data_IF_029908146059
#
_entry.id   IF_029908146059
#
_cell.length_a   1.000
_cell.length_b   1.000
_cell.length_c   1.000
_cell.angle_alpha   90.00
_cell.angle_beta   90.00
_cell.angle_gamma   90.00
#
_symmetry.space_group_name_H-M   'P 1'
#
loop_
_entity.id
_entity.type
_entity.pdbx_description
1 polymer ?
#
# COMPACT_ATOMS: atom_id res chain seq x y z
N UNK A 1 -20.00 -22.54 -10.13
CA UNK A 1 -19.26 -21.14 -10.12
C UNK A 1 -20.11 -20.12 -9.92
N UNK A 2 -20.11 -19.82 -8.45
CA UNK A 2 -20.78 -18.62 -7.98
C UNK A 2 -20.68 -17.47 -8.04
N UNK A 3 -21.27 -16.24 -9.06
CA UNK A 3 -20.96 -15.38 -8.89
C UNK A 3 -21.13 -14.82 -7.78
N UNK A 4 -20.66 -14.72 -6.71
CA UNK A 4 -20.31 -13.79 -6.00
C UNK A 4 -18.89 -12.67 -5.71
N UNK A 5 -19.61 -11.73 -7.13
CA UNK A 5 -18.62 -10.34 -6.85
C UNK A 5 -18.68 -9.64 -5.55
N UNK A 6 -18.26 -9.74 -4.69
CA UNK A 6 -18.21 -8.99 -3.47
C UNK A 6 -18.25 -7.33 -3.84
N UNK A 7 -19.07 -6.99 -3.36
CA UNK A 7 -18.83 -5.27 -3.29
C UNK A 7 -17.17 -5.01 -2.29
N UNK A 8 -16.26 -4.88 -3.04
CA UNK A 8 -15.40 -4.58 -2.54
C UNK A 8 -15.09 -3.03 -1.87
N UNK A 9 -16.62 -2.65 -1.63
CA UNK A 9 -16.23 -1.23 -0.64
C UNK A 9 -16.19 -1.56 0.22
N UNK A 10 -15.17 -0.63 1.19
CA UNK A 10 -15.11 -0.23 2.62
C UNK A 10 -16.00 0.70 3.00
N UNK A 11 -17.03 0.21 3.95
CA UNK A 11 -17.92 1.19 4.76
C UNK A 11 -17.80 1.02 5.81
N UNK A 12 -17.37 2.71 6.38
CA UNK A 12 -17.27 3.53 7.76
C UNK A 12 -18.49 3.73 8.33
N UNK A 13 -18.19 3.76 9.37
CA UNK A 13 -19.28 4.60 10.54
C UNK A 13 -19.21 5.97 10.47
N UNK A 14 -19.53 6.77 9.77
CA UNK A 14 -18.68 8.07 9.88
C UNK A 14 -19.48 8.96 10.75
N UNK A 15 -20.15 8.99 11.47
CA UNK A 15 -20.45 9.35 12.44
C UNK A 15 -20.11 10.71 12.34
N UNK A 16 -19.55 11.83 13.42
CA UNK A 16 -19.51 13.08 13.81
C UNK A 16 -18.34 13.79 12.59
N UNK A 17 -17.26 13.03 11.68
CA UNK A 17 -16.76 12.61 10.93
C UNK A 17 -17.48 13.35 9.51
N UNK A 18 -18.18 12.62 9.37
CA UNK A 18 -19.77 13.29 8.19
C UNK A 18 -20.42 14.31 8.47
N UNK A 19 -20.30 14.68 9.20
CA UNK A 19 -20.87 16.48 9.55
C UNK A 19 -19.77 17.31 9.69
N UNK A 20 -18.28 17.22 9.82
CA UNK A 20 -17.39 17.55 9.72
C UNK A 20 -17.02 18.17 8.09
N UNK A 21 -17.11 16.68 7.38
CA UNK A 21 -16.77 16.37 5.64
C UNK A 21 -17.67 17.49 5.21
N UNK A 22 -19.17 17.60 5.74
CA UNK A 22 -20.18 17.77 5.15
C UNK A 22 -19.82 19.56 4.96
N UNK A 23 -19.41 20.42 6.61
CA UNK A 23 -19.26 21.79 6.66
C UNK A 23 -18.57 22.15 6.27
N UNK A 24 -16.80 21.33 5.86
CA UNK A 24 -15.94 21.83 5.13
C UNK A 24 -16.61 21.78 3.40
N UNK A 25 -16.87 20.66 2.95
CA UNK A 25 -17.18 20.67 1.45
C UNK A 25 -18.44 21.89 1.44
N UNK A 26 -19.14 22.65 2.05
CA UNK A 26 -19.91 23.52 1.90
C UNK A 26 -19.57 24.76 1.87
N UNK A 27 -17.96 25.06 2.37
CA UNK A 27 -17.08 26.45 2.44
C UNK A 27 -16.19 26.27 2.04
N UNK A 28 -15.75 25.07 1.09
CA UNK A 28 -14.86 24.66 0.23
C UNK A 28 -15.40 25.17 -1.31
N UNK A 29 -15.13 26.34 -1.93
CA UNK A 29 -15.02 26.77 -3.23
C UNK A 29 -14.72 25.84 -4.45
N UNK A 30 -15.48 24.48 -4.76
CA UNK A 30 -14.73 23.33 -5.49
C UNK A 30 -15.51 22.31 -5.24
N UNK A 31 -16.17 22.14 -3.87
CA UNK A 31 -16.68 20.40 -3.31
C UNK A 31 -15.06 19.89 -2.38
N UNK A 32 -15.33 18.93 -1.49
CA UNK A 32 -14.42 18.20 -1.22
C UNK A 32 -14.51 17.08 -1.86
N UNK A 33 -13.53 15.95 -2.26
CA UNK A 33 -13.99 14.47 -2.85
C UNK A 33 -13.75 13.71 -1.50
N UNK A 34 -14.73 13.14 -0.50
CA UNK A 34 -14.90 12.11 0.33
C UNK A 34 -14.56 10.90 0.40
N UNK A 35 -14.75 10.62 -0.11
CA UNK A 35 -14.28 9.40 -1.13
C UNK A 35 -12.71 8.93 -1.30
N UNK A 36 -12.27 10.45 -1.62
CA UNK A 36 -10.25 10.22 -1.63
C UNK A 36 -9.79 10.37 -0.66
N UNK A 37 -10.69 11.37 0.31
CA UNK A 37 -10.17 11.83 1.51
C UNK A 37 -10.04 10.71 2.56
N UNK A 38 -10.89 9.84 2.11
CA UNK A 38 -10.86 8.51 2.87
C UNK A 38 -9.94 7.62 2.77
N UNK A 39 -10.01 7.37 1.58
CA UNK A 39 -8.88 6.58 0.82
C UNK A 39 -7.52 7.18 1.06
N UNK A 40 -7.45 8.03 0.64
CA UNK A 40 -5.42 8.69 1.45
C UNK A 40 -5.56 8.76 2.84
N UNK A 41 -6.60 8.91 3.56
CA UNK A 41 -6.80 8.72 5.08
C UNK A 41 -6.14 7.51 5.85
N UNK A 42 -6.71 6.29 4.99
CA UNK A 42 -6.88 4.93 5.55
C UNK A 42 -5.50 4.74 4.88
N UNK A 43 -4.94 5.02 3.91
CA UNK A 43 -3.26 4.95 3.26
C UNK A 43 -2.21 5.10 4.71
N UNK A 44 -2.55 6.56 4.83
CA UNK A 44 -1.63 7.49 5.36
C UNK A 44 -1.63 6.65 6.97
N UNK A 45 -2.90 6.03 7.80
CA UNK A 45 -3.29 5.36 8.76
C UNK A 45 -2.72 4.25 8.63
N UNK A 46 -2.44 3.51 7.55
CA UNK A 46 -2.22 1.98 7.50
C UNK A 46 -0.31 2.28 7.99
N UNK A 47 -0.02 2.85 7.31
CA UNK A 47 1.77 3.24 7.29
C UNK A 47 2.33 3.60 8.29
N UNK A 48 1.15 4.63 9.06
CA UNK A 48 1.58 5.27 10.54
C UNK A 48 1.34 3.88 11.58
N UNK A 49 0.63 2.81 11.52
CA UNK A 49 0.43 2.42 12.34
C UNK A 49 1.41 0.95 12.83
N UNK A 50 1.92 0.84 11.37
CA UNK A 50 2.82 -0.36 11.38
C UNK A 50 4.11 -0.70 12.28
N UNK A 51 4.66 -1.32 12.50
CA UNK A 51 5.80 -0.99 13.41
C UNK A 51 7.08 -1.38 12.13
N UNK A 52 8.42 -1.53 12.49
CA UNK A 52 9.55 -2.26 11.53
C UNK A 52 8.94 -3.69 11.94
N UNK A 53 8.82 -4.29 12.82
CA UNK A 53 8.69 -5.38 12.63
C UNK A 53 7.54 -6.14 11.36
N UNK A 54 6.34 -5.08 11.58
CA UNK A 54 5.38 -5.26 10.58
C UNK A 54 5.48 -4.94 9.42
N UNK A 55 6.35 -4.27 8.89
CA UNK A 55 7.19 -4.14 7.49
C UNK A 55 8.51 -5.29 7.06
N UNK A 56 8.93 -5.94 7.85
CA UNK A 56 9.59 -7.20 7.79
C UNK A 56 8.64 -8.18 7.22
N UNK A 57 7.86 -8.10 8.01
CA UNK A 57 6.70 -9.40 7.64
C UNK A 57 5.58 -9.11 6.57
N UNK A 58 5.47 -7.90 6.06
CA UNK A 58 4.71 -7.59 4.52
C UNK A 58 5.78 -8.22 3.46
N UNK A 59 6.92 -7.72 3.83
CA UNK A 59 7.76 -7.77 2.42
C UNK A 59 7.68 -9.22 2.58
N UNK A 60 8.00 -10.14 3.64
CA UNK A 60 8.23 -11.40 3.31
C UNK A 60 6.98 -11.98 2.69
N UNK A 61 5.10 -11.68 2.69
CA UNK A 61 4.62 -12.26 2.29
C UNK A 61 4.52 -11.59 0.80
N UNK A 62 4.64 -10.33 0.48
CA UNK A 62 5.07 -9.91 -0.85
C UNK A 62 6.05 -11.21 -1.34
N UNK A 63 7.01 -11.12 -1.17
CA UNK A 63 8.06 -12.26 -1.90
C UNK A 63 7.75 -13.26 -2.23
N UNK A 64 7.29 -14.34 -1.43
CA UNK A 64 6.31 -15.38 -1.73
C UNK A 64 4.78 -15.37 -2.20
N UNK A 65 4.85 -14.10 -2.83
CA UNK A 65 3.09 -13.99 -3.64
C UNK A 65 2.10 -13.68 -3.05
N UNK A 66 2.20 -13.83 -1.86
CA UNK A 66 0.89 -14.22 -0.92
C UNK A 66 0.76 -12.40 -0.60
N UNK A 67 1.18 -11.62 -1.06
CA UNK A 67 0.93 -10.10 -1.14
C UNK A 67 1.04 -9.77 -2.11
N UNK A 68 0.32 -8.92 -2.88
CA UNK A 68 0.29 -8.05 -4.48
C UNK A 68 1.02 -7.14 -4.10
N UNK A 69 1.92 -7.20 -5.01
CA UNK A 69 2.66 -5.67 -5.46
C UNK A 69 1.89 -4.22 -4.64
N UNK A 70 0.97 -4.01 -5.74
CA UNK A 70 -0.05 -2.74 -5.33
C UNK A 70 -0.31 -2.68 -3.64
N UNK A 71 -0.65 -3.46 -2.86
CA UNK A 71 -0.65 -3.73 -1.24
C UNK A 71 0.46 -3.68 -0.88
N UNK A 72 1.62 -4.35 -1.18
CA UNK A 72 2.69 -3.94 -0.59
C UNK A 72 3.05 -2.66 -0.89
N UNK A 73 2.84 -1.98 -1.84
CA UNK A 73 3.37 -0.59 -2.46
C UNK A 73 2.81 0.80 -1.11
N UNK A 74 1.07 0.44 -1.05
CA UNK A 74 0.93 1.05 -0.46
C UNK A 74 0.69 1.13 1.09
N UNK A 75 1.14 -0.19 1.24
CA UNK A 75 1.83 -0.49 2.94
C UNK A 75 3.00 0.45 3.44
N UNK A 76 3.93 0.13 2.15
CA UNK A 76 5.79 -0.35 2.70
C UNK A 76 6.16 1.51 1.86
N UNK A 77 5.34 2.22 1.05
CA UNK A 77 5.43 3.13 0.39
C UNK A 77 7.13 3.42 -0.29
N UNK A 78 7.45 4.25 -0.21
CA UNK A 78 9.05 4.48 -0.68
C UNK A 78 10.26 3.68 -0.33
N UNK A 79 10.00 3.18 0.76
CA UNK A 79 10.81 2.14 1.22
C UNK A 79 10.92 0.83 0.47
N UNK A 80 9.24 0.54 -0.07
CA UNK A 80 9.42 -0.59 -0.87
C UNK A 80 10.41 -0.68 -2.52
N UNK A 81 10.40 0.70 -3.13
CA UNK A 81 11.45 0.75 -4.11
C UNK A 81 12.29 1.23 -3.89
N UNK A 82 12.93 1.47 -3.05
CA UNK A 82 14.22 1.61 -2.43
C UNK A 82 14.64 0.37 -2.42
N UNK A 83 14.04 -0.68 -1.82
CA UNK A 83 14.46 -2.09 -1.47
C UNK A 83 14.12 -2.86 -2.50
N UNK A 84 13.54 -2.52 -3.55
CA UNK A 84 13.34 -3.73 -4.56
C UNK A 84 15.00 -3.21 -5.57
N UNK A 85 14.40 -2.17 -5.88
CA UNK A 85 16.66 -1.35 -6.00
C UNK A 85 17.89 -2.18 -5.84
N UNK A 86 17.88 -2.02 -4.64
CA UNK A 86 18.47 -2.69 -3.79
C UNK A 86 19.05 -4.19 -4.41
N UNK A 87 17.79 -4.69 -4.42
CA UNK A 87 17.54 -6.39 -4.04
C UNK A 87 18.11 -6.63 -5.71
N UNK A 88 17.53 -5.53 -6.79
CA UNK A 88 18.50 -5.95 -8.26
C UNK A 88 19.54 -5.75 -8.21
N UNK A 89 20.40 -4.66 -7.86
CA UNK A 89 21.57 -4.34 -7.70
C UNK A 89 22.12 -5.84 -7.06
N UNK A 90 21.71 -6.28 -6.06
CA UNK A 90 22.54 -7.33 -5.45
C UNK A 90 22.34 -8.53 -6.08
N UNK A 91 20.83 -8.99 -6.71
CA UNK A 91 21.16 -9.80 -7.72
C UNK A 91 21.85 -9.67 -9.03
N UNK A 92 21.99 -8.80 -9.75
CA UNK A 92 22.87 -8.46 -11.00
C UNK A 92 24.40 -8.60 -10.62
N UNK A 93 24.78 -8.45 -9.45
CA UNK A 93 26.34 -8.38 -9.13
C UNK A 93 26.36 -10.15 -8.67
N UNK A 94 25.54 -10.62 -8.46
CA UNK A 94 25.90 -12.56 -8.10
C UNK A 94 25.50 -13.04 -9.87
N UNK A 95 24.59 -12.45 -10.47
CA UNK A 95 24.80 -12.72 -11.68
C UNK A 95 25.96 -12.75 -12.60
N UNK A 96 26.28 -11.62 -12.53
CA UNK A 96 27.54 -11.07 -12.94
C UNK A 96 29.25 -11.93 -12.13
N UNK A 97 28.86 -12.32 -11.04
CA UNK A 97 30.08 -12.74 -10.40
C UNK A 97 29.68 -14.49 -10.46
N UNK A 98 29.05 -14.94 -10.92
CA UNK A 98 28.53 -16.83 -10.91
C UNK A 98 28.68 -16.95 -12.09
N UNK A 99 28.78 -16.13 -13.08
CA UNK A 99 28.90 -16.50 -14.58
C UNK A 99 30.08 -16.92 -15.36
N UNK A 100 31.58 -16.13 -14.96
CA UNK A 100 32.49 -17.03 -14.58
C UNK A 100 32.98 -18.13 -14.36
N UNK A 101 31.90 -18.53 -13.79
CA UNK A 101 31.70 -20.28 -13.00
C UNK A 101 31.05 -21.55 -13.70
N UNK A 102 30.39 -20.93 -14.44
CA UNK A 102 28.92 -21.43 -14.64
C UNK A 102 28.95 -21.79 -16.48
N UNK A 103 30.44 -22.20 -16.68
CA UNK A 103 31.16 -22.66 -17.76
C UNK A 103 30.47 -24.12 -18.26
#
# INVERSE_FOLDING_TARGET
>A
MSQDSFDDTIKFRAGPLKEAANELDSVHLGGINISELAREGLSQMLGRTMTDDDKIAIYERYSVGDLSEDATRLLLGDEFDLLEEDIDAFREAVEDDTSDYLL
#
